data_IF_168632414641
#
_entry.id   IF_168632414641
#
_cell.length_a   1.000
_cell.length_b   1.000
_cell.length_c   1.000
_cell.angle_alpha   90.00
_cell.angle_beta   90.00
_cell.angle_gamma   90.00
#
_symmetry.space_group_name_H-M   'P 1'
#
loop_
_entity.id
_entity.type
_entity.pdbx_description
1 polymer ?
#
# COMPACT_ATOMS: atom_id res chain seq x y z
N UNK A 1 14.02 -72.45 -9.90
CA UNK A 1 13.08 -71.59 -10.80
C UNK A 1 12.64 -70.68 -10.66
N UNK A 2 12.16 -69.53 -10.64
CA UNK A 2 12.54 -68.70 -11.54
C UNK A 2 11.06 -68.67 -12.36
N UNK A 3 9.96 -67.89 -12.28
CA UNK A 3 10.21 -66.38 -12.88
C UNK A 3 8.71 -65.40 -12.01
N UNK A 4 9.56 -64.06 -11.62
CA UNK A 4 9.29 -62.94 -11.68
C UNK A 4 7.34 -62.60 -12.01
N UNK A 5 6.96 -61.89 -11.27
CA UNK A 5 5.71 -60.73 -11.76
C UNK A 5 6.31 -59.35 -10.95
N UNK A 6 6.80 -58.35 -11.58
CA UNK A 6 7.09 -57.22 -11.10
C UNK A 6 5.79 -56.67 -11.43
N UNK A 7 5.01 -55.36 -10.86
CA UNK A 7 4.48 -54.33 -11.15
C UNK A 7 4.50 -53.24 -9.84
N UNK A 8 5.21 -52.67 -9.99
CA UNK A 8 5.50 -51.43 -9.09
C UNK A 8 4.82 -50.27 -9.50
N UNK A 9 3.91 -50.32 -8.86
CA UNK A 9 2.66 -48.97 -9.52
C UNK A 9 3.30 -47.64 -8.28
N UNK A 10 4.30 -47.37 -9.02
CA UNK A 10 4.40 -45.60 -8.06
C UNK A 10 4.22 -44.58 -8.52
N UNK A 11 2.77 -44.62 -7.53
CA UNK A 11 2.10 -43.10 -7.89
C UNK A 11 2.95 -42.31 -7.68
N UNK A 12 3.39 -41.49 -8.48
CA UNK A 12 4.39 -40.08 -8.49
C UNK A 12 2.90 -39.12 -8.24
N UNK A 13 3.44 -39.38 -6.51
CA UNK A 13 2.41 -38.02 -5.93
C UNK A 13 3.30 -36.32 -7.01
N UNK A 14 2.42 -35.99 -7.73
CA UNK A 14 2.96 -34.42 -8.76
C UNK A 14 2.89 -33.57 -7.90
N UNK A 15 3.98 -32.76 -7.29
CA UNK A 15 4.70 -32.26 -6.52
C UNK A 15 4.85 -30.94 -7.26
N UNK A 16 3.49 -29.94 -7.08
CA UNK A 16 2.87 -28.37 -7.71
C UNK A 16 2.77 -27.82 -7.02
N UNK A 17 2.66 -27.20 -6.91
CA UNK A 17 3.60 -25.90 -6.67
C UNK A 17 3.70 -25.28 -4.98
N UNK A 18 5.31 -25.35 -4.84
CA UNK A 18 5.49 -23.97 -2.97
C UNK A 18 5.47 -23.20 -3.53
N UNK A 19 3.87 -22.14 -4.12
CA UNK A 19 4.44 -20.79 -3.29
C UNK A 19 5.10 -20.19 -2.11
N UNK A 20 6.69 -19.25 -2.63
CA UNK A 20 7.57 -19.27 -1.97
C UNK A 20 6.37 -18.36 -0.37
N UNK A 21 6.65 -19.14 0.79
CA UNK A 21 6.10 -18.28 2.24
C UNK A 21 7.04 -17.37 1.75
N UNK A 22 6.49 -16.08 1.52
CA UNK A 22 6.96 -14.93 1.96
C UNK A 22 7.06 -15.00 3.37
N UNK A 23 8.10 -14.32 3.95
CA UNK A 23 8.77 -13.69 5.16
C UNK A 23 7.63 -13.40 6.30
N UNK A 24 6.58 -13.60 6.92
CA UNK A 24 5.91 -12.89 7.29
C UNK A 24 6.79 -12.09 8.77
N UNK A 25 6.38 -10.71 8.38
CA UNK A 25 7.29 -9.33 9.27
C UNK A 25 6.58 -9.85 10.60
N UNK A 26 7.42 -10.02 11.29
CA UNK A 26 7.79 -10.48 13.06
C UNK A 26 8.29 -8.57 13.67
N UNK A 27 7.47 -8.59 14.87
CA UNK A 27 8.08 -7.14 15.61
C UNK A 27 7.61 -6.09 14.52
N UNK A 28 8.17 -4.68 15.10
CA UNK A 28 7.44 -3.59 14.38
C UNK A 28 7.97 -3.63 12.84
N UNK A 29 6.94 -3.15 12.31
CA UNK A 29 6.24 -2.93 10.59
C UNK A 29 6.04 -1.76 10.53
N UNK A 30 5.69 -1.34 8.84
CA UNK A 30 4.95 -0.37 8.37
C UNK A 30 3.90 -1.09 7.57
N UNK A 31 2.96 -0.45 7.92
CA UNK A 31 1.43 -0.74 7.93
C UNK A 31 0.87 0.14 6.41
N UNK A 32 0.73 -0.43 5.62
CA UNK A 32 0.09 0.25 4.53
C UNK A 32 -1.12 -0.15 4.30
N UNK A 33 -1.71 1.01 4.27
CA UNK A 33 -3.30 0.86 3.61
C UNK A 33 -3.63 1.10 3.02
N UNK A 34 -4.07 1.05 1.51
CA UNK A 34 -4.73 1.72 0.27
C UNK A 34 -6.28 1.29 -0.35
N UNK A 35 -6.88 2.18 -0.89
CA UNK A 35 -7.84 2.22 -1.03
C UNK A 35 -8.41 2.99 -2.43
N UNK A 36 -9.51 2.89 -3.32
CA UNK A 36 -9.79 3.03 -4.17
C UNK A 36 -10.62 4.26 -4.12
N UNK A 37 -10.45 5.68 -4.55
CA UNK A 37 -11.23 6.97 -4.06
C UNK A 37 -12.56 6.49 -5.11
N UNK A 38 -14.23 6.61 -4.72
CA UNK A 38 -14.99 7.01 -4.96
C UNK A 38 -15.53 5.36 -6.02
N UNK A 39 -15.30 4.53 -5.47
CA UNK A 39 -14.93 3.21 -6.10
C UNK A 39 -16.52 2.62 -6.33
N UNK A 40 -17.29 2.60 -5.05
CA UNK A 40 -18.76 2.48 -4.69
C UNK A 40 -19.84 3.08 -5.99
N UNK A 41 -19.59 4.52 -6.24
CA UNK A 41 -20.48 5.24 -7.38
C UNK A 41 -19.94 4.26 -8.45
N UNK A 42 -18.17 3.92 -9.08
CA UNK A 42 -18.26 3.43 -10.14
C UNK A 42 -18.97 1.83 -10.27
N UNK A 43 -18.65 1.16 -9.39
CA UNK A 43 -20.02 0.09 -8.78
C UNK A 43 -20.64 0.31 -9.32
N UNK A 44 -21.54 1.07 -9.47
CA UNK A 44 -23.33 1.35 -9.46
C UNK A 44 -23.67 1.37 -11.18
N UNK A 45 -22.82 2.68 -11.52
CA UNK A 45 -23.12 3.26 -12.81
C UNK A 45 -22.50 2.18 -13.60
N UNK A 46 -21.12 1.41 -13.24
CA UNK A 46 -20.23 0.53 -14.46
C UNK A 46 -19.96 -0.61 -13.94
N UNK A 47 -20.23 -1.50 -13.52
CA UNK A 47 -19.92 -2.39 -13.00
C UNK A 47 -18.70 -3.69 -13.48
N UNK A 48 -19.30 -3.52 -14.56
CA UNK A 48 -18.51 -4.76 -15.93
C UNK A 48 -16.93 -3.85 -15.82
N UNK A 49 -16.49 -2.54 -15.92
CA UNK A 49 -15.47 -1.86 -16.26
C UNK A 49 -15.06 -1.63 -14.92
N UNK A 50 -15.66 -1.75 -14.18
CA UNK A 50 -15.31 -1.69 -12.49
C UNK A 50 -14.22 -2.85 -11.91
N UNK A 51 -15.27 -4.09 -12.45
CA UNK A 51 -14.40 -5.23 -12.34
C UNK A 51 -13.35 -5.72 -13.19
N UNK A 52 -13.10 -5.02 -14.23
CA UNK A 52 -12.07 -5.13 -14.86
C UNK A 52 -11.22 -4.12 -14.61
N UNK A 53 -11.19 -3.14 -14.20
CA UNK A 53 -10.44 -1.74 -13.39
C UNK A 53 -9.65 -2.18 -12.00
N UNK A 54 -10.52 -3.16 -11.28
CA UNK A 54 -10.00 -4.04 -10.14
C UNK A 54 -9.36 -5.11 -10.52
N UNK A 55 -9.86 -5.62 -11.29
CA UNK A 55 -8.68 -6.71 -11.33
C UNK A 55 -7.10 -6.56 -12.02
N UNK A 56 -7.15 -5.05 -13.05
CA UNK A 56 -6.45 -4.71 -12.93
C UNK A 56 -5.56 -3.87 -11.87
N UNK A 57 -6.36 -3.50 -11.36
CA UNK A 57 -5.28 -2.43 -10.36
C UNK A 57 -4.86 -3.68 -9.47
N UNK A 58 -5.29 -4.78 -8.46
CA UNK A 58 -4.78 -5.47 -7.79
C UNK A 58 -3.43 -6.44 -8.56
N UNK A 59 -3.22 -6.52 -9.69
CA UNK A 59 -3.00 -6.98 -10.46
C UNK A 59 -1.47 -6.37 -10.64
N UNK A 60 -1.30 -5.09 -10.47
CA UNK A 60 -0.63 -3.59 -10.51
C UNK A 60 -0.32 -4.12 -9.27
N UNK A 61 -0.45 -3.38 -7.85
CA UNK A 61 -0.66 -3.73 -6.72
C UNK A 61 0.25 -5.06 -6.55
N UNK A 62 -0.33 -6.16 -6.72
CA UNK A 62 0.55 -7.41 -6.19
C UNK A 62 1.50 -7.22 -6.87
N UNK A 63 2.23 -7.28 -8.56
CA UNK A 63 3.58 -7.21 -8.98
C UNK A 63 4.29 -6.26 -8.44
N UNK A 64 3.67 -5.06 -8.11
CA UNK A 64 4.96 -4.19 -6.92
C UNK A 64 5.02 -4.41 -5.81
N UNK A 65 4.54 -5.52 -5.39
CA UNK A 65 4.64 -5.98 -3.89
C UNK A 65 5.35 -6.67 -3.84
N UNK A 66 5.25 -7.58 -4.96
CA UNK A 66 6.68 -8.89 -4.82
C UNK A 66 7.99 -7.96 -4.90
N UNK A 67 8.01 -6.80 -5.71
CA UNK A 67 8.87 -6.27 -5.65
C UNK A 67 9.98 -5.74 -4.77
N UNK A 68 9.29 -5.18 -3.61
CA UNK A 68 9.40 -4.44 -2.39
C UNK A 68 9.25 -5.32 -1.33
N UNK A 69 9.21 -6.89 -1.53
CA UNK A 69 9.21 -7.90 -0.06
C UNK A 69 8.62 -7.37 0.94
N UNK A 70 6.81 -7.07 -0.01
CA UNK A 70 5.85 -6.57 1.14
C UNK A 70 5.14 -7.78 1.31
N UNK A 71 4.55 -7.91 2.75
CA UNK A 71 3.11 -9.30 2.51
C UNK A 71 1.97 -8.33 2.60
N UNK A 72 1.46 -9.06 1.78
CA UNK A 72 -0.22 -8.68 1.69
C UNK A 72 -0.62 -9.89 2.63
N UNK A 73 -1.35 -8.79 4.03
CA UNK A 73 -2.40 -9.00 4.88
C UNK A 73 -3.35 -9.86 4.40
N UNK A 74 -4.39 -9.14 3.75
CA UNK A 74 -5.51 -9.01 3.27
C UNK A 74 -5.90 -8.10 2.27
N UNK A 75 -7.05 -8.23 1.03
CA UNK A 75 -7.44 -7.27 0.57
C UNK A 75 -8.86 -6.80 1.21
N UNK A 76 -9.02 -5.53 1.01
CA UNK A 76 -10.28 -5.19 1.76
C UNK A 76 -11.39 -4.42 1.33
N UNK A 77 -11.55 -5.14 0.25
CA UNK A 77 -12.83 -4.93 -0.95
C UNK A 77 -11.61 -4.27 -2.66
N UNK A 78 -12.14 -3.00 -2.44
CA UNK A 78 -11.41 -2.07 -3.50
C UNK A 78 -9.69 -1.70 -2.82
N UNK A 79 -9.57 -1.76 -1.75
CA UNK A 79 -8.34 -2.05 -1.31
C UNK A 79 -7.56 -3.05 -0.52
N UNK A 80 -6.27 -2.24 0.15
CA UNK A 80 -5.31 -3.49 0.46
C UNK A 80 -4.86 -3.17 1.91
N UNK A 81 -4.56 -4.09 2.86
CA UNK A 81 -3.70 -4.22 3.98
C UNK A 81 -2.66 -4.97 3.98
N UNK A 82 -1.21 -4.30 3.74
CA UNK A 82 -0.02 -4.72 3.39
C UNK A 82 0.44 -4.02 4.19
N UNK A 83 2.35 -5.04 4.95
CA UNK A 83 3.00 -4.95 5.82
C UNK A 83 4.53 -5.13 5.23
N UNK A 84 5.14 -4.24 5.60
CA UNK A 84 6.81 -4.40 5.20
C UNK A 84 7.03 -4.56 6.73
N UNK A 85 8.71 -5.13 6.62
CA UNK A 85 9.75 -5.04 7.68
C UNK A 85 10.59 -4.01 7.88
N UNK A 86 10.64 -3.15 6.54
CA UNK A 86 11.46 -1.96 5.91
C UNK A 86 10.24 -1.03 5.70
N UNK A 87 10.98 0.22 6.18
CA UNK A 87 10.08 1.69 6.10
C UNK A 87 10.03 2.12 4.50
N UNK A 88 11.73 1.78 4.24
CA UNK A 88 12.27 1.96 3.03
C UNK A 88 11.19 1.78 1.77
N UNK A 89 10.98 0.07 1.96
CA UNK A 89 10.31 -0.80 1.17
C UNK A 89 8.57 0.02 1.16
N UNK A 90 8.60 0.12 2.28
CA UNK A 90 6.86 0.46 2.30
C UNK A 90 7.07 1.94 1.56
N UNK A 91 7.68 2.75 1.53
CA UNK A 91 7.84 3.91 0.49
C UNK A 91 7.93 3.75 -1.02
N UNK A 92 8.92 2.94 -1.15
CA UNK A 92 9.39 2.51 -2.44
C UNK A 92 8.24 1.94 -3.13
N UNK A 93 7.54 0.75 -2.51
CA UNK A 93 5.80 0.26 -3.03
C UNK A 93 4.66 1.36 -3.31
N UNK A 94 4.72 2.22 -2.22
CA UNK A 94 3.63 3.39 -2.69
C UNK A 94 3.97 4.41 -3.73
N UNK A 95 5.46 4.99 -3.51
CA UNK A 95 5.95 5.77 -4.62
C UNK A 95 5.35 4.98 -5.97
N UNK A 96 5.71 3.85 -6.44
CA UNK A 96 5.61 3.02 -7.73
C UNK A 96 4.27 2.52 -7.86
N UNK A 97 3.40 2.26 -6.96
CA UNK A 97 2.45 2.17 -7.03
C UNK A 97 1.37 2.95 -8.00
N UNK A 98 1.69 4.34 -6.96
CA UNK A 98 1.37 5.38 -7.27
C UNK A 98 1.13 5.42 -9.22
N UNK A 99 2.51 5.95 -9.15
CA UNK A 99 2.95 5.71 -10.64
C UNK A 99 2.43 4.93 -11.39
N UNK A 100 2.97 3.32 -11.10
CA UNK A 100 1.87 2.31 -12.27
C UNK A 100 0.18 2.62 -12.67
N UNK A 101 -0.24 3.11 -11.34
CA UNK A 101 -1.69 3.13 -11.40
C UNK A 101 -2.13 4.28 -12.56
N UNK A 102 -1.30 5.47 -12.14
CA UNK A 102 -1.26 6.55 -12.37
C UNK A 102 -1.32 6.72 -14.25
N UNK A 103 -0.19 5.80 -14.58
CA UNK A 103 0.21 5.43 -16.15
C UNK A 103 -0.45 4.45 -16.82
N UNK A 104 -1.20 3.67 -15.64
CA UNK A 104 -2.09 2.11 -16.64
C UNK A 104 -2.97 2.71 -17.40
N UNK A 105 -3.41 2.11 -18.32
CA UNK A 105 -4.18 2.70 -19.64
C UNK A 105 -5.46 1.30 -18.86
N UNK A 106 -6.98 2.44 -18.99
CA UNK A 106 -8.16 2.14 -18.21
C UNK A 106 -9.03 2.00 -19.11
N UNK A 107 -9.78 1.57 -18.94
CA UNK A 107 -11.03 1.42 -20.12
C UNK A 107 -11.66 3.31 -20.05
N UNK A 108 -12.37 3.15 -21.45
CA UNK A 108 -12.54 4.94 -21.57
C UNK A 108 -13.76 5.44 -20.37
N UNK A 109 -14.76 4.87 -20.14
CA UNK A 109 -15.86 5.60 -19.07
C UNK A 109 -15.17 5.12 -17.51
N UNK A 110 -14.16 4.30 -16.95
CA UNK A 110 -13.56 4.63 -15.72
C UNK A 110 -13.11 5.72 -15.81
N UNK A 111 -12.09 6.85 -16.79
CA UNK A 111 -11.05 7.57 -17.34
C UNK A 111 -12.44 8.67 -17.84
N UNK A 112 -13.75 8.31 -18.18
CA UNK A 112 -14.41 9.58 -18.46
C UNK A 112 -15.43 10.19 -16.85
N UNK A 113 -15.38 8.95 -16.29
CA UNK A 113 -15.99 9.08 -14.87
C UNK A 113 -15.45 9.84 -13.73
N UNK A 114 -13.78 9.30 -13.79
CA UNK A 114 -13.26 10.09 -13.11
C UNK A 114 -12.88 11.75 -13.48
N UNK A 115 -13.08 11.99 -14.93
CA UNK A 115 -12.63 13.09 -15.48
C UNK A 115 -14.16 14.45 -15.32
N UNK A 116 -15.35 13.53 -15.05
CA UNK A 116 -16.27 14.44 -14.70
C UNK A 116 -16.74 14.52 -13.37
N UNK A 117 -16.71 13.97 -12.50
CA UNK A 117 -16.53 13.95 -10.67
C UNK A 117 -15.22 15.07 -10.44
N UNK A 118 -16.26 16.38 -10.50
CA UNK A 118 -15.02 17.49 -9.99
C UNK A 118 -15.65 18.14 -8.71
N UNK A 119 -16.12 17.20 -7.67
CA UNK A 119 -16.50 17.16 -6.65
C UNK A 119 -15.93 16.63 -5.25
N UNK A 120 -15.54 15.59 -5.33
CA UNK A 120 -14.83 14.91 -4.38
C UNK A 120 -13.47 14.62 -4.69
N UNK A 121 -12.68 15.19 -5.51
CA UNK A 121 -11.31 15.37 -5.59
C UNK A 121 -10.64 16.94 -6.07
N UNK A 122 -9.99 16.97 -4.76
CA UNK A 122 -9.12 18.62 -5.04
C UNK A 122 -8.42 18.58 -6.22
N UNK A 123 -9.07 19.07 -7.14
CA UNK A 123 -9.01 19.61 -8.52
C UNK A 123 -7.19 19.92 -8.81
N UNK A 124 -7.06 21.12 -7.45
CA UNK A 124 -5.98 21.66 -7.62
C UNK A 124 -4.77 20.52 -6.94
N UNK A 125 -4.73 19.56 -6.77
CA UNK A 125 -3.67 18.62 -6.06
C UNK A 125 -4.18 17.38 -6.29
N UNK A 126 -5.17 17.43 -8.26
CA UNK A 126 -5.12 15.70 -9.19
C UNK A 126 -3.72 16.07 -9.76
N UNK A 127 -2.82 15.14 -10.28
CA UNK A 127 -2.06 15.22 -11.41
C UNK A 127 -2.69 15.42 -12.35
N UNK A 128 -2.54 16.68 -13.63
CA UNK A 128 -3.14 17.09 -14.52
C UNK A 128 -3.27 16.25 -15.88
N UNK A 129 -2.73 15.16 -15.21
CA UNK A 129 -3.06 13.79 -16.25
C UNK A 129 -4.10 12.23 -15.93
N UNK A 130 -4.24 12.24 -14.58
CA UNK A 130 -4.20 11.14 -13.99
C UNK A 130 -5.55 11.15 -14.74
N UNK A 131 -5.39 9.91 -15.40
CA UNK A 131 -6.34 8.92 -16.14
C UNK A 131 -6.83 7.47 -15.85
N UNK A 132 -7.70 7.85 -15.38
CA UNK A 132 -8.43 6.54 -14.73
C UNK A 132 -8.02 6.26 -12.92
N UNK A 133 -7.97 5.12 -12.08
CA UNK A 133 -8.13 5.02 -10.87
C UNK A 133 -7.45 5.87 -10.38
N UNK A 134 -8.16 6.44 -9.06
CA UNK A 134 -7.54 7.24 -8.03
C UNK A 134 -7.44 6.47 -6.54
N UNK A 135 -6.13 5.89 -6.71
CA UNK A 135 -6.19 5.56 -5.07
C UNK A 135 -5.13 6.40 -3.89
N UNK A 136 -5.69 6.41 -3.19
CA UNK A 136 -5.47 6.70 -1.50
C UNK A 136 -4.48 5.76 -0.74
N UNK A 137 -3.51 6.38 -0.42
CA UNK A 137 -2.53 5.34 0.59
C UNK A 137 -2.28 6.06 1.49
N UNK A 138 -1.88 4.94 2.79
CA UNK A 138 -1.41 5.63 4.48
C UNK A 138 -0.75 4.66 4.80
N UNK A 139 0.55 5.35 5.32
CA UNK A 139 1.69 4.29 6.19
C UNK A 139 1.91 5.04 7.02
N UNK A 140 1.74 3.76 7.95
CA UNK A 140 1.98 4.15 9.61
C UNK A 140 3.08 2.73 10.57
N UNK A 141 4.37 3.20 11.18
CA UNK A 141 5.48 2.36 11.58
C UNK A 141 4.92 2.39 13.02
N UNK A 142 4.89 0.92 13.61
CA UNK A 142 4.79 0.24 14.95
C UNK A 142 4.99 -1.03 15.56
N UNK A 143 4.79 -0.97 16.73
CA UNK A 143 4.49 -2.43 16.54
C UNK A 143 2.92 -3.18 16.95
N UNK A 144 2.62 -4.00 16.19
CA UNK A 144 1.00 -4.57 16.14
C UNK A 144 1.15 -5.20 17.89
N UNK A 145 -0.25 -5.06 18.31
CA UNK A 145 -0.59 -5.51 20.07
C UNK A 145 -0.72 -6.76 19.54
N UNK A 146 -0.99 -7.31 18.45
CA UNK A 146 -1.19 -8.89 18.08
C UNK A 146 -0.95 -9.00 16.61
N UNK A 147 -0.17 -10.24 16.49
CA UNK A 147 0.42 -10.77 15.41
C UNK A 147 0.20 -12.47 15.47
N UNK A 148 -1.31 -13.06 14.56
CA UNK A 148 -1.79 -14.09 14.46
C UNK A 148 -1.93 -14.84 13.16
N UNK A 149 -1.63 -16.32 13.06
CA UNK A 149 -1.78 -16.87 12.13
C UNK A 149 -3.56 -17.10 11.65
N UNK A 150 -4.19 -16.85 10.67
CA UNK A 150 -5.71 -16.85 10.81
C UNK A 150 -5.72 -18.35 10.39
N UNK A 151 -6.54 -19.16 11.66
CA UNK A 151 -6.81 -20.54 11.72
C UNK A 151 -7.15 -21.32 9.99
N UNK A 152 -8.11 -20.82 9.58
CA UNK A 152 -8.38 -20.76 8.07
C UNK A 152 -7.39 -20.69 7.14
N UNK A 153 -7.25 -19.72 6.78
CA UNK A 153 -6.39 -19.32 5.87
C UNK A 153 -4.83 -19.57 5.65
N UNK A 154 -4.02 -19.73 6.85
CA UNK A 154 -2.49 -19.82 7.70
C UNK A 154 -1.96 -18.76 7.49
N UNK A 155 -2.22 -17.41 6.76
CA UNK A 155 -2.07 -16.19 6.85
C UNK A 155 -1.69 -15.23 7.85
N UNK A 156 -0.70 -14.63 8.62
CA UNK A 156 -0.06 -13.48 9.32
C UNK A 156 -1.53 -12.55 9.27
N UNK A 157 -2.05 -12.46 10.08
CA UNK A 157 -2.97 -10.97 10.60
C UNK A 157 -2.72 -10.30 11.69
N UNK A 158 -2.68 -8.40 11.59
CA UNK A 158 -2.07 -7.68 12.24
C UNK A 158 -3.22 -6.91 12.99
N UNK A 159 -2.79 -6.79 14.71
CA UNK A 159 -4.13 -5.84 15.09
C UNK A 159 -3.67 -4.92 15.86
N UNK A 160 -4.51 -3.93 16.47
CA UNK A 160 -3.76 -3.32 17.80
C UNK A 160 -4.06 -1.46 16.97
N UNK A 161 -3.54 -0.71 17.80
CA UNK A 161 -3.29 0.93 17.66
C UNK A 161 -2.67 0.92 16.59
N UNK A 162 -1.12 0.58 16.02
CA UNK A 162 -0.69 1.03 14.99
C UNK A 162 -1.66 0.53 14.11
N UNK A 163 -1.90 -0.84 13.77
CA UNK A 163 -3.22 -0.93 12.09
C UNK A 163 -4.15 0.21 12.44
N UNK A 164 -4.55 0.72 13.20
CA UNK A 164 -5.92 1.49 13.62
C UNK A 164 -5.50 2.65 12.76
N UNK A 165 -4.15 3.69 13.79
CA UNK A 165 -3.58 4.59 13.13
C UNK A 165 -3.39 4.81 11.60
N UNK A 166 -2.98 3.58 11.18
CA UNK A 166 -2.20 3.62 9.79
C UNK A 166 -3.04 3.56 8.72
N UNK A 167 -4.58 3.47 9.39
CA UNK A 167 -6.12 3.28 8.59
C UNK A 167 -6.13 4.29 8.65
N UNK A 168 -6.43 5.50 9.74
CA UNK A 168 -6.67 6.98 9.92
C UNK A 168 -6.02 7.43 9.18
N UNK A 169 -4.29 7.20 8.96
CA UNK A 169 -3.36 8.29 7.89
C UNK A 169 -4.08 8.06 6.58
N UNK A 170 -4.27 6.61 6.45
CA UNK A 170 -4.82 6.58 4.76
C UNK A 170 -5.82 7.30 4.49
N UNK A 171 -6.87 7.28 5.69
CA UNK A 171 -8.21 8.15 5.29
C UNK A 171 -8.29 9.52 5.26
N UNK A 172 -6.87 10.05 5.54
CA UNK A 172 -6.71 11.47 5.55
C UNK A 172 -6.05 11.92 4.60
N UNK A 173 -5.74 11.01 3.28
CA UNK A 173 -5.10 11.37 1.81
C UNK A 173 -6.25 11.61 1.21
N UNK A 174 -6.40 12.12 0.01
CA UNK A 174 -6.74 11.94 -1.17
C UNK A 174 -6.19 10.97 -2.59
N UNK A 175 -7.47 10.62 -3.35
CA UNK A 175 -6.83 10.10 -4.35
C UNK A 175 -5.47 10.31 -5.35
N UNK A 176 -5.00 9.81 -5.69
CA UNK A 176 -2.97 10.20 -6.02
C UNK A 176 -2.35 10.39 -4.91
N UNK A 177 -2.78 10.62 -3.35
CA UNK A 177 -1.70 10.65 -2.30
C UNK A 177 -1.10 9.35 -1.94
N UNK A 178 -0.39 10.28 -1.06
CA UNK A 178 0.36 8.55 0.11
C UNK A 178 0.16 9.79 1.63
N UNK A 179 -0.75 9.30 2.27
CA UNK A 179 -0.13 9.74 3.99
C UNK A 179 1.15 9.45 5.06
N UNK A 180 1.81 9.82 5.31
CA UNK A 180 2.73 9.53 6.51
C UNK A 180 3.07 9.77 7.94
N UNK A 181 2.64 9.10 8.75
CA UNK A 181 3.01 9.86 9.95
C UNK A 181 4.33 10.19 10.75
N UNK A 182 4.50 10.67 11.74
CA UNK A 182 5.37 10.60 12.61
C UNK A 182 6.31 9.85 12.87
N UNK A 183 5.63 8.57 13.40
CA UNK A 183 6.01 7.44 13.57
C UNK A 183 6.91 6.68 12.47
N UNK A 184 6.11 6.92 11.15
CA UNK A 184 7.03 6.54 10.11
C UNK A 184 8.19 7.58 9.31
N UNK A 185 7.82 8.12 9.66
CA UNK A 185 9.34 9.70 9.50
C UNK A 185 10.65 9.27 10.54
N UNK A 186 10.14 9.09 11.46
CA UNK A 186 11.17 8.70 12.59
C UNK A 186 11.58 7.49 11.98
N UNK A 187 11.24 6.71 12.13
CA UNK A 187 12.13 5.32 11.63
C UNK A 187 12.50 5.54 10.07
N UNK A 188 12.10 6.09 9.24
CA UNK A 188 12.83 6.24 7.79
C UNK A 188 13.86 6.94 8.00
N UNK A 189 13.74 7.68 9.04
CA UNK A 189 15.02 8.63 9.20
C UNK A 189 16.37 7.51 9.64
N UNK A 190 16.00 6.88 10.90
CA UNK A 190 17.12 5.90 11.55
C UNK A 190 17.28 5.10 10.22
N UNK A 191 16.37 4.65 9.68
CA UNK A 191 17.00 3.40 8.47
C UNK A 191 17.96 4.24 7.50
N UNK A 192 17.56 5.13 7.09
CA UNK A 192 18.61 5.58 6.04
C UNK A 192 19.99 6.24 6.80
N UNK A 193 20.26 6.64 7.87
CA UNK A 193 21.01 7.70 8.31
C UNK A 193 21.92 6.24 9.12
N UNK A 194 21.21 5.63 8.83
CA UNK A 194 22.44 3.86 10.34
C UNK A 194 22.09 4.55 11.36
N UNK A 195 21.70 5.26 12.12
CA UNK A 195 21.13 6.02 13.56
C UNK A 195 20.28 5.68 14.57
N UNK A 196 20.45 5.70 15.68
CA UNK A 196 19.55 5.44 16.58
C UNK A 196 19.42 6.81 17.18
N UNK A 197 19.90 7.61 17.05
CA UNK A 197 19.40 8.83 18.40
C UNK A 197 18.35 9.86 17.27
N UNK A 198 17.44 10.74 18.40
CA UNK A 198 16.48 11.56 17.95
C UNK A 198 17.33 12.83 17.74
N UNK A 199 16.36 13.04 16.12
CA UNK A 199 17.23 14.37 15.55
C UNK A 199 15.76 15.30 15.32
N UNK A 200 16.09 16.66 14.94
CA UNK A 200 15.12 17.65 14.92
C UNK A 200 14.45 17.01 13.81
N UNK A 201 12.85 17.45 13.74
CA UNK A 201 11.83 17.00 12.55
C UNK A 201 12.20 17.95 11.16
N UNK A 202 13.03 19.02 11.13
CA UNK A 202 13.57 19.49 10.37
C UNK A 202 14.45 18.58 8.92
N UNK A 203 15.24 17.48 9.72
CA UNK A 203 16.27 16.73 9.10
C UNK A 203 15.13 15.21 8.98
N UNK A 204 14.06 14.99 9.38
CA UNK A 204 13.24 14.08 9.05
C UNK A 204 12.96 14.54 8.41
N UNK A 205 12.13 16.12 7.85
CA UNK A 205 11.84 16.25 6.49
C UNK A 205 12.71 16.08 5.12
N UNK A 206 14.36 16.25 5.42
CA UNK A 206 14.93 16.44 4.31
C UNK A 206 15.14 15.37 3.67
N UNK A 207 14.81 14.01 4.77
CA UNK A 207 15.48 12.53 4.24
C UNK A 207 14.44 12.18 3.71
N UNK A 208 12.52 12.75 3.91
CA UNK A 208 11.61 12.24 3.24
C UNK A 208 11.81 13.06 1.93
N UNK A 209 12.06 14.55 1.96
CA UNK A 209 12.19 15.10 0.59
C UNK A 209 13.50 14.62 -0.57
N UNK A 210 14.48 14.52 -0.11
CA UNK A 210 15.41 13.52 -0.50
C UNK A 210 14.84 12.69 -1.29
N UNK A 211 14.24 11.75 -0.98
CA UNK A 211 14.08 10.24 -1.46
C UNK A 211 12.71 10.15 -2.15
N UNK A 212 11.69 11.36 -2.58
CA UNK A 212 10.38 11.43 -2.90
C UNK A 212 10.60 12.44 -4.07
N UNK A 213 11.16 13.81 -3.97
CA UNK A 213 11.44 14.89 -5.03
C UNK A 213 12.37 14.44 -5.92
N UNK A 214 13.37 13.23 -5.79
CA UNK A 214 14.12 12.93 -6.99
C UNK A 214 13.33 12.05 -7.94
N UNK A 215 12.52 11.92 -7.13
CA UNK A 215 11.21 10.85 -8.21
C UNK A 215 10.13 11.19 -8.41
N UNK A 216 10.14 12.75 -8.88
CA UNK A 216 9.07 13.34 -9.24
C UNK A 216 7.80 13.45 -7.80
N UNK A 217 8.34 13.71 -6.62
CA UNK A 217 7.04 13.82 -5.91
C UNK A 217 7.53 14.86 -4.53
N UNK A 218 6.10 15.23 -4.22
CA UNK A 218 6.52 16.73 -3.22
C UNK A 218 5.84 15.99 -1.89
N UNK A 219 6.15 17.01 -0.93
CA UNK A 219 5.52 16.70 0.26
C UNK A 219 5.18 17.87 1.04
N UNK A 220 3.66 17.78 1.44
CA UNK A 220 3.33 18.89 1.92
C UNK A 220 3.06 18.28 3.58
N UNK A 221 3.42 19.29 4.22
CA UNK A 221 2.94 19.13 5.82
C UNK A 221 1.47 19.80 6.47
N UNK A 222 0.80 18.43 7.00
CA UNK A 222 -0.40 18.79 7.33
C UNK A 222 -0.47 19.53 8.89
N UNK A 223 1.15 19.56 10.00
CA UNK A 223 0.86 19.63 10.65
C UNK A 223 0.72 18.37 11.99
N UNK A 224 0.02 18.78 12.92
CA UNK A 224 -0.71 17.56 14.29
C UNK A 224 -1.95 17.83 14.18
N UNK A 225 -2.54 16.30 13.88
CA UNK A 225 -3.87 16.13 13.18
C UNK A 225 -4.65 15.15 14.39
N UNK A 226 -5.94 15.95 14.94
CA UNK A 226 -6.42 14.66 15.25
C UNK A 226 -7.23 13.69 14.92
N UNK A 227 -7.07 12.28 14.59
CA UNK A 227 -7.33 11.02 13.97
C UNK A 227 -8.72 10.84 14.75
N UNK A 228 -9.80 10.00 14.20
CA UNK A 228 -10.68 9.82 14.72
C UNK A 228 -10.51 8.73 15.92
N UNK A 229 -10.62 8.02 16.53
CA UNK A 229 -10.24 7.42 17.84
C UNK A 229 -9.08 6.76 17.74
N UNK A 230 -7.96 8.07 17.68
CA UNK A 230 -6.53 7.91 18.60
C UNK A 230 -6.24 9.04 19.27
N UNK A 231 -6.28 8.80 20.38
CA UNK A 231 -5.90 9.63 21.54
C UNK A 231 -4.91 10.84 21.82
N UNK A 232 -4.11 10.30 20.92
CA UNK A 232 -2.72 11.55 20.56
C UNK A 232 -3.00 12.17 19.12
N UNK A 233 -2.90 13.41 18.83
CA UNK A 233 -2.71 14.22 17.58
C UNK A 233 -1.15 13.25 17.26
N UNK A 234 -1.16 13.17 15.65
CA UNK A 234 -0.46 12.57 14.77
C UNK A 234 0.24 13.62 13.73
N UNK A 235 1.40 13.99 13.64
CA UNK A 235 2.07 14.93 12.59
C UNK A 235 2.12 13.90 11.46
N UNK A 236 0.99 14.39 10.55
CA UNK A 236 0.78 13.96 8.70
C UNK A 236 1.53 14.78 8.27
N UNK A 237 2.43 14.06 6.99
CA UNK A 237 2.57 14.31 5.74
C UNK A 237 1.93 13.96 5.04
N UNK A 238 1.62 14.83 3.92
CA UNK A 238 1.18 14.02 2.80
C UNK A 238 2.02 14.23 1.27
N UNK A 239 2.32 12.93 0.36
CA UNK A 239 3.09 13.02 -0.64
C UNK A 239 2.13 12.82 -1.71
N UNK A 240 2.56 13.26 -2.72
CA UNK A 240 1.69 13.23 -4.12
C UNK A 240 2.58 13.79 -5.18
N UNK A 241 2.25 13.24 -6.49
CA UNK A 241 2.93 13.36 -7.64
C UNK A 241 2.90 14.61 -8.58
N UNK A 242 3.70 15.01 -9.28
CA UNK A 242 3.94 16.32 -9.55
C UNK A 242 4.37 16.39 -11.21
N UNK A 243 4.56 15.00 -11.34
CA UNK A 243 4.60 14.49 -13.03
C UNK A 243 3.41 14.78 -13.68
N UNK A 244 3.56 15.46 -14.75
CA UNK A 244 2.72 15.36 -16.14
C UNK A 244 2.87 13.99 -17.26
N UNK A 245 2.38 13.09 -16.80
CA UNK A 245 2.44 11.85 -17.41
C UNK A 245 1.63 12.06 -18.67
#
# INVERSE_FOLDING_TARGET
>A
MVFNMSKSGEKKESKTAITQEQETPQGPIACVFTDIIDSTSLWWDHPSQMCQALAQHDKIIRTILEAFNGYEVKATGDGFFIVFSSTTDALNFCLHAQKEIQSAIWAPEVVDYIADDTSTIDLARRPPRSRGLLVRMGIHYGYPSMSQKCPKTGRMDYFGTTINIAARVCAQANGAEIGVSDAFLGQLWRETMDMDWEVDEALKQQVLETKVVNRGFEVEDQGWVMLKGVPDPVLLKIIFSVFYY
#
